data_IF_975772825568
#
_entry.id   IF_975772825568
#
_cell.length_a   1.000
_cell.length_b   1.000
_cell.length_c   1.000
_cell.angle_alpha   90.00
_cell.angle_beta   90.00
_cell.angle_gamma   90.00
#
_symmetry.space_group_name_H-M   'P 1'
#
loop_
_entity.id
_entity.type
_entity.pdbx_description
1 polymer ?
#
# COMPACT_ATOMS: atom_id res chain seq x y z
N UNK A 1 14.55 10.68 -0.86
CA UNK A 1 13.42 10.41 -0.72
C UNK A 1 12.80 11.23 -1.87
N UNK A 2 12.11 10.32 -2.86
CA UNK A 2 11.78 10.40 -4.17
C UNK A 2 9.92 10.50 -4.05
N UNK A 3 9.28 11.25 -4.62
CA UNK A 3 7.83 11.47 -4.31
C UNK A 3 7.24 11.36 -5.72
N UNK A 4 6.19 10.64 -5.86
CA UNK A 4 5.83 10.41 -7.72
C UNK A 4 4.37 10.31 -7.76
N UNK A 5 4.30 9.96 -9.01
CA UNK A 5 2.70 9.71 -9.30
C UNK A 5 2.25 8.04 -9.72
N UNK A 6 0.67 8.31 -9.97
CA UNK A 6 0.77 6.77 -10.05
C UNK A 6 1.29 6.13 -10.97
N UNK A 7 1.98 6.80 -12.17
CA UNK A 7 2.80 5.96 -13.23
C UNK A 7 4.12 5.05 -12.20
N UNK A 8 4.77 5.48 -11.23
CA UNK A 8 5.32 5.05 -10.40
C UNK A 8 5.08 4.04 -9.42
N UNK A 9 4.00 4.00 -9.44
CA UNK A 9 3.35 2.59 -8.85
C UNK A 9 3.07 1.78 -9.62
N UNK A 10 4.72 1.22 -10.34
CA UNK A 10 4.50 -0.16 -11.19
C UNK A 10 5.56 -0.91 -10.55
N UNK A 11 4.91 -2.10 -11.31
CA UNK A 11 6.28 -3.38 -11.11
C UNK A 11 7.73 -3.03 -11.15
N UNK A 12 8.05 -2.11 -12.54
CA UNK A 12 9.40 -2.20 -12.90
C UNK A 12 9.92 -1.06 -11.91
N UNK A 13 9.27 -0.46 -11.81
CA UNK A 13 9.35 1.12 -10.65
C UNK A 13 9.96 0.50 -9.55
N UNK A 14 8.76 -0.30 -8.72
CA UNK A 14 9.36 -0.88 -7.41
C UNK A 14 10.48 -1.60 -7.67
N UNK A 15 11.11 -2.93 -8.78
CA UNK A 15 12.38 -3.46 -9.02
C UNK A 15 13.36 -2.46 -8.88
N UNK A 16 13.16 -1.45 -9.40
CA UNK A 16 14.41 -0.41 -9.66
C UNK A 16 14.45 0.64 -8.59
N UNK A 17 13.43 0.82 -7.77
CA UNK A 17 13.60 1.32 -6.63
C UNK A 17 14.75 0.73 -5.45
N UNK A 18 14.54 -1.10 -5.79
CA UNK A 18 14.33 -2.11 -4.76
C UNK A 18 16.31 -1.87 -4.92
N UNK A 19 16.91 -1.57 -6.28
CA UNK A 19 18.46 -1.50 -6.47
C UNK A 19 19.09 -0.34 -5.53
N UNK A 20 18.63 0.67 -4.93
CA UNK A 20 19.10 1.18 -4.08
C UNK A 20 18.72 1.40 -2.98
N UNK A 21 18.78 0.83 -1.18
CA UNK A 21 18.59 0.31 -0.43
C UNK A 21 18.54 1.79 0.47
N UNK A 22 19.24 3.03 0.15
CA UNK A 22 19.44 3.52 0.91
C UNK A 22 18.08 5.18 0.15
N UNK A 23 17.35 4.46 -0.72
CA UNK A 23 16.00 5.09 -1.29
C UNK A 23 14.91 4.95 -0.94
N UNK A 24 14.07 5.70 -0.28
CA UNK A 24 12.93 5.87 0.35
C UNK A 24 11.99 6.37 -1.01
N UNK A 25 11.11 5.75 -1.76
CA UNK A 25 9.84 6.26 -2.46
C UNK A 25 8.86 6.57 -2.15
N UNK A 26 7.74 7.42 -2.49
CA UNK A 26 6.62 7.32 -1.95
C UNK A 26 5.69 7.30 -3.10
N UNK A 27 4.95 6.49 -3.73
CA UNK A 27 4.31 6.94 -4.66
C UNK A 27 2.48 6.81 -4.60
N UNK A 28 1.78 7.38 -5.25
CA UNK A 28 0.13 7.49 -5.13
C UNK A 28 -0.29 6.47 -5.97
N UNK A 29 -0.79 5.47 -5.00
CA UNK A 29 -1.58 4.25 -5.85
C UNK A 29 -3.51 4.83 -6.37
N UNK A 30 -3.31 3.81 -7.58
CA UNK A 30 -4.62 4.19 -8.44
C UNK A 30 -5.63 2.78 -7.00
N UNK A 31 -6.93 3.45 -7.03
CA UNK A 31 -8.00 2.67 -6.06
C UNK A 31 -8.34 1.59 -6.75
N UNK A 32 -8.14 1.19 -7.68
CA UNK A 32 -9.19 -0.13 -9.12
C UNK A 32 -7.09 -1.11 -8.71
N UNK A 33 -6.14 -0.63 -7.58
CA UNK A 33 -5.12 -1.63 -8.04
C UNK A 33 -5.59 -3.00 -7.09
N UNK A 34 -5.24 -3.67 -7.59
CA UNK A 34 -4.79 -5.24 -6.63
C UNK A 34 -3.86 -5.24 -5.95
N UNK A 35 -3.59 -6.01 -5.00
CA UNK A 35 -1.97 -6.13 -4.51
C UNK A 35 -1.98 -7.55 -3.74
N UNK A 36 -1.32 -8.07 -3.02
CA UNK A 36 -1.72 -9.44 -2.56
C UNK A 36 -1.00 -9.61 -1.26
N UNK A 37 -0.67 -10.63 -0.08
CA UNK A 37 -0.38 -10.85 1.04
C UNK A 37 0.48 -11.52 0.08
N UNK A 38 2.11 -11.78 0.79
CA UNK A 38 2.89 -12.09 0.89
C UNK A 38 2.79 -13.80 1.72
N UNK A 39 2.74 -14.41 0.81
CA UNK A 39 2.53 -16.21 1.43
C UNK A 39 3.60 -16.53 2.40
N UNK A 40 3.08 -17.14 3.60
CA UNK A 40 4.04 -17.73 4.71
C UNK A 40 3.56 -19.50 4.26
N UNK A 41 3.87 -20.03 2.74
CA UNK A 41 3.63 -21.21 3.21
C UNK A 41 4.99 -21.77 2.77
N UNK A 42 5.76 -21.43 3.96
CA UNK A 42 7.20 -22.62 4.30
C UNK A 42 6.92 -24.01 4.01
N UNK A 43 7.84 -23.85 2.94
CA UNK A 43 8.17 -25.79 2.65
C UNK A 43 7.45 -26.70 3.05
N UNK A 44 6.56 -26.55 1.85
CA UNK A 44 5.66 -27.80 1.52
C UNK A 44 6.64 -27.91 0.29
N UNK A 45 7.41 -29.38 0.63
CA UNK A 45 8.15 -30.46 -0.14
C UNK A 45 7.51 -30.82 -1.54
N UNK A 46 6.69 -30.06 -2.13
CA UNK A 46 6.35 -29.73 -3.54
C UNK A 46 7.00 -29.82 -4.93
N UNK A 47 7.07 -30.82 -5.80
CA UNK A 47 8.12 -30.21 -6.57
C UNK A 47 7.78 -29.14 -7.15
N UNK A 48 8.14 -28.12 -7.62
CA UNK A 48 7.87 -26.90 -8.20
C UNK A 48 8.51 -25.23 -7.70
N UNK A 49 7.88 -24.44 -8.82
CA UNK A 49 8.05 -23.36 -7.80
C UNK A 49 7.22 -22.88 -6.64
N UNK A 50 7.77 -22.29 -5.74
CA UNK A 50 6.95 -22.04 -4.57
C UNK A 50 6.22 -21.00 -5.13
N UNK A 51 4.97 -21.19 -4.50
CA UNK A 51 3.54 -20.08 -4.13
C UNK A 51 4.25 -18.59 -3.86
N UNK A 52 4.29 -17.87 -4.17
CA UNK A 52 4.63 -16.59 -3.47
C UNK A 52 3.68 -15.60 -3.15
N UNK A 53 2.73 -15.70 -3.91
CA UNK A 53 1.23 -14.56 -3.52
C UNK A 53 0.47 -15.42 -2.88
N UNK A 54 0.00 -14.81 -1.94
CA UNK A 54 -1.26 -15.47 -0.94
C UNK A 54 -2.29 -14.55 -1.52
N UNK A 55 -3.47 -14.28 -0.27
CA UNK A 55 -4.83 -13.54 -0.57
C UNK A 55 -4.96 -12.17 -1.36
N UNK A 56 -5.95 -12.29 -2.16
CA UNK A 56 -6.03 -10.84 -2.97
C UNK A 56 -5.95 -9.71 -1.76
N UNK A 57 -5.21 -8.40 -1.84
CA UNK A 57 -5.99 -6.89 -1.37
C UNK A 57 -6.40 -6.18 -2.14
N UNK A 58 -7.70 -6.03 -2.48
CA UNK A 58 -8.47 -5.33 -3.13
C UNK A 58 -8.44 -4.00 -2.69
N UNK A 59 -7.76 -2.90 -3.13
CA UNK A 59 -8.30 -1.60 -2.82
C UNK A 59 -9.51 -0.71 -2.90
N UNK A 60 -10.62 -1.32 -3.56
CA UNK A 60 -12.10 -0.99 -3.68
C UNK A 60 -12.58 -1.51 -2.63
N UNK A 61 -12.14 -3.05 -2.07
CA UNK A 61 -13.27 -3.95 -1.23
C UNK A 61 -12.53 -4.09 0.14
N UNK A 62 -12.88 -3.20 0.91
CA UNK A 62 -12.54 -3.51 2.55
C UNK A 62 -12.61 -4.91 2.83
N UNK A 63 -13.39 -5.65 2.38
CA UNK A 63 -14.00 -7.50 2.32
C UNK A 63 -12.64 -8.10 2.64
N UNK A 64 -11.85 -7.48 1.52
CA UNK A 64 -10.06 -8.30 1.14
C UNK A 64 -8.99 -7.63 2.46
N UNK A 65 -9.28 -6.87 3.03
CA UNK A 65 -8.30 -6.71 4.06
C UNK A 65 -8.31 -7.03 5.09
N UNK A 66 -6.72 -7.16 5.61
CA UNK A 66 -6.62 -7.76 7.25
C UNK A 66 -6.85 -6.83 8.15
N UNK A 67 -6.76 -6.71 9.07
CA UNK A 67 -6.32 -5.72 10.28
C UNK A 67 -4.83 -4.75 9.85
N UNK A 68 -4.79 -3.57 9.85
CA UNK A 68 -3.67 -3.16 9.49
C UNK A 68 -2.87 -3.25 10.63
N UNK A 69 -1.13 -3.45 10.03
CA UNK A 69 -0.29 -3.61 11.08
C UNK A 69 -0.14 -2.18 12.10
N UNK A 70 -0.18 -1.33 11.40
CA UNK A 70 -0.43 0.30 12.06
C UNK A 70 -1.20 1.13 11.75
N UNK A 71 -2.10 1.83 13.08
CA UNK A 71 -3.33 2.66 12.64
C UNK A 71 -2.81 4.35 13.30
N UNK A 72 -3.13 5.39 13.00
CA UNK A 72 -2.37 6.36 13.89
C UNK A 72 -3.53 7.27 13.77
N UNK A 73 -4.33 8.44 14.86
CA UNK A 73 -5.61 9.09 14.67
C UNK A 73 -5.28 10.17 15.07
N UNK A 74 -4.97 11.81 14.31
CA UNK A 74 -5.40 12.62 14.97
C UNK A 74 -5.89 13.65 14.33
N UNK A 75 -5.93 14.79 15.20
CA UNK A 75 -6.72 16.34 14.90
C UNK A 75 -5.99 17.24 14.18
N UNK A 76 -6.05 17.63 12.69
CA UNK A 76 -5.48 18.79 12.42
C UNK A 76 -6.55 19.70 12.27
N UNK A 77 -5.76 21.10 12.28
CA UNK A 77 -6.37 22.30 11.77
C UNK A 77 -6.23 23.13 10.31
N UNK A 78 -7.07 23.00 9.81
CA UNK A 78 -6.74 23.78 8.59
C UNK A 78 -6.19 25.03 8.89
N UNK A 79 -5.72 26.20 8.00
CA UNK A 79 -5.32 27.37 8.19
C UNK A 79 -6.63 28.09 8.12
N UNK A 80 -7.68 27.37 7.60
CA UNK A 80 -8.91 28.50 8.53
C UNK A 80 -9.60 28.34 9.45
N UNK A 81 -8.70 27.86 10.31
CA UNK A 81 -9.29 27.32 11.77
C UNK A 81 -10.47 25.67 11.50
N UNK A 82 -10.82 25.36 10.48
CA UNK A 82 -11.27 24.15 10.47
C UNK A 82 -10.81 22.87 10.97
N UNK A 83 -11.45 22.06 11.93
CA UNK A 83 -10.69 20.54 12.75
C UNK A 83 -11.24 19.33 11.60
N UNK A 84 -10.61 18.87 11.33
CA UNK A 84 -10.36 17.50 10.87
C UNK A 84 -9.34 16.36 11.40
N UNK A 85 -10.37 15.19 11.08
CA UNK A 85 -9.79 13.88 11.93
C UNK A 85 -9.09 12.92 10.59
N UNK A 86 -7.23 12.92 10.89
CA UNK A 86 -7.02 12.75 10.00
C UNK A 86 -6.63 10.96 10.32
N UNK A 87 -7.20 9.71 9.77
CA UNK A 87 -7.18 8.49 9.92
C UNK A 87 -5.96 7.58 9.13
N UNK A 88 -4.79 7.32 9.16
CA UNK A 88 -3.65 6.73 8.86
C UNK A 88 -3.84 5.22 9.53
N UNK A 89 -3.66 4.58 8.10
CA UNK A 89 -3.30 2.38 8.46
C UNK A 89 -2.47 2.41 7.67
N UNK A 90 -2.06 1.37 8.03
CA UNK A 90 -0.71 0.91 6.99
C UNK A 90 -0.77 -0.63 7.15
N UNK A 91 -0.34 -1.16 5.89
CA UNK A 91 -0.32 -2.57 5.62
C UNK A 91 0.82 -2.87 5.19
N UNK A 92 1.84 -4.04 6.26
CA UNK A 92 3.22 -4.28 5.67
C UNK A 92 3.36 -5.63 4.91
N UNK A 93 4.29 -5.92 4.20
CA UNK A 93 4.62 -7.13 3.50
C UNK A 93 3.78 -7.42 2.27
N UNK A 94 3.12 -6.05 1.94
CA UNK A 94 2.20 -6.28 0.47
C UNK A 94 2.93 -6.91 -0.54
N UNK A 95 2.77 -7.20 -1.50
CA UNK A 95 3.96 -7.57 -3.00
C UNK A 95 2.52 -7.04 -4.06
N UNK A 96 3.06 -6.98 -5.23
CA UNK A 96 2.36 -6.86 -6.00
C UNK A 96 2.53 -7.72 -7.47
N UNK A 97 1.31 -8.30 -8.36
CA UNK A 97 2.06 -9.35 -9.42
C UNK A 97 2.78 -8.68 -10.15
N UNK A 98 4.32 -8.85 -10.67
CA UNK A 98 5.43 -8.49 -11.51
C UNK A 98 4.53 -8.54 -12.87
N UNK A 99 5.07 -7.46 -13.64
CA UNK A 99 4.67 -7.48 -15.50
C UNK A 99 6.03 -7.69 -15.66
N UNK A 100 6.45 -8.23 -16.81
CA UNK A 100 7.68 -8.44 -17.24
C UNK A 100 8.31 -9.25 -16.74
N UNK A 101 10.09 -9.31 -16.90
CA UNK A 101 10.75 -9.98 -15.91
C UNK A 101 10.98 -9.65 -14.82
N UNK A 102 9.65 -8.88 -14.24
CA UNK A 102 10.53 -7.93 -13.38
C UNK A 102 10.06 -8.91 -11.62
N UNK A 103 10.96 -9.12 -11.24
CA UNK A 103 10.48 -10.34 -10.02
C UNK A 103 10.15 -9.57 -8.90
N UNK A 104 8.84 -8.74 -8.62
CA UNK A 104 7.92 -8.22 -7.29
C UNK A 104 7.84 -8.58 -6.07
N UNK A 105 8.13 -10.10 -5.86
CA UNK A 105 7.61 -10.83 -5.10
C UNK A 105 8.84 -11.00 -3.85
N UNK A 106 10.11 -10.76 -4.21
CA UNK A 106 11.07 -10.55 -3.46
C UNK A 106 11.00 -8.71 -2.97
N UNK A 107 10.06 -8.23 -3.18
CA UNK A 107 10.39 -6.28 -3.14
C UNK A 107 8.91 -6.25 -2.40
N UNK A 108 8.52 -6.87 -1.34
CA UNK A 108 7.22 -6.29 0.08
C UNK A 108 7.63 -4.87 -0.28
N UNK A 109 6.56 -4.30 -0.01
CA UNK A 109 6.60 -2.66 0.45
C UNK A 109 5.25 -2.13 1.44
N UNK A 110 4.76 -1.24 2.16
CA UNK A 110 4.16 -0.89 2.85
C UNK A 110 2.93 -0.22 2.32
N UNK A 111 1.87 -0.24 2.15
CA UNK A 111 1.02 -0.02 1.53
C UNK A 111 0.00 1.33 2.72
N UNK A 112 -0.41 2.41 2.75
CA UNK A 112 -0.69 2.98 3.57
C UNK A 112 -1.50 4.19 3.10
N UNK A 113 -2.94 3.93 3.59
CA UNK A 113 -4.75 4.48 3.21
C UNK A 113 -4.57 5.54 4.19
N UNK A 114 -4.78 6.53 3.64
CA UNK A 114 -4.88 7.98 4.28
C UNK A 114 -6.69 8.51 4.29
N UNK A 115 -7.47 8.55 5.22
CA UNK A 115 -8.74 9.03 5.05
C UNK A 115 -8.76 10.40 6.01
N UNK A 116 -9.46 11.32 5.60
CA UNK A 116 -10.05 12.89 5.93
C UNK A 116 -11.31 12.91 6.49
N UNK A 117 -12.00 13.06 7.54
CA UNK A 117 -12.94 13.32 8.52
C UNK A 117 -13.08 14.66 8.20
N UNK A 118 -14.52 15.10 8.62
CA UNK A 118 -15.19 16.53 9.21
C UNK A 118 -15.25 16.06 10.65
N UNK A 119 -14.71 17.29 11.27
CA UNK A 119 -15.41 17.36 12.51
C UNK A 119 -16.45 16.67 12.95
N UNK A 120 -18.01 16.31 11.85
CA UNK A 120 -19.02 15.61 12.21
C UNK A 120 -19.22 14.51 11.64
N UNK A 121 -17.84 13.73 11.70
CA UNK A 121 -17.81 12.20 11.19
C UNK A 121 -17.92 11.62 9.98
N UNK A 122 -18.20 12.45 8.94
CA UNK A 122 -18.14 12.26 8.17
C UNK A 122 -17.21 12.68 6.86
N UNK A 123 -16.86 11.57 5.88
CA UNK A 123 -15.49 11.58 4.97
C UNK A 123 -15.76 13.15 3.80
N UNK A 124 -14.11 13.71 4.59
CA UNK A 124 -13.95 15.05 3.63
C UNK A 124 -13.78 14.51 2.42
N UNK A 125 -13.27 13.39 1.61
CA UNK A 125 -12.98 13.02 0.68
C UNK A 125 -13.50 11.70 0.48
N UNK A 126 -14.45 11.70 -0.99
CA UNK A 126 -15.27 9.88 -1.45
C UNK A 126 -14.43 9.09 -1.16
N UNK A 127 -12.87 9.58 -1.88
CA UNK A 127 -12.14 8.13 -2.08
C UNK A 127 -10.95 8.56 -1.18
N UNK A 128 -10.84 7.74 -0.20
CA UNK A 128 -9.25 7.33 0.57
C UNK A 128 -7.72 7.93 -0.65
N UNK A 129 -7.18 8.17 0.20
CA UNK A 129 -5.55 8.00 -0.57
C UNK A 129 -5.13 7.31 -0.26
N UNK A 130 -4.45 6.46 -1.16
CA UNK A 130 -3.92 5.41 -1.24
C UNK A 130 -2.25 5.54 -1.69
N UNK A 131 -1.21 5.38 -0.21
CA UNK A 131 0.28 5.29 -1.11
C UNK A 131 1.30 4.15 -0.80
N UNK A 132 1.77 3.83 -1.57
CA UNK A 132 2.68 2.91 -1.51
C UNK A 132 4.26 3.63 -1.21
N UNK A 133 5.11 2.51 0.08
CA UNK A 133 6.18 3.14 0.44
C UNK A 133 7.14 1.95 -0.20
N UNK A 134 8.27 2.02 -0.40
CA UNK A 134 9.48 1.01 -0.54
C UNK A 134 10.76 1.60 -0.58
#
# INVERSE_FOLDING_TARGET
MVTADSGYSSPECLVESAKNPDQVQVNRVRSNRIFHYQTNEENREKMGRKKQFGDRFKLRDETTWCKPNESIEFIATTKKGKKQIIKIQCWNEIIMRGKNKANTSEHPFRLIQICVYKESGKLFFKKPLWLMVS
#
